data_IF_008655657972
#
_entry.id   IF_008655657972
#
_cell.length_a   1.000
_cell.length_b   1.000
_cell.length_c   1.000
_cell.angle_alpha   90.00
_cell.angle_beta   90.00
_cell.angle_gamma   90.00
#
_symmetry.space_group_name_H-M   'P 1'
#
loop_
_entity.id
_entity.type
_entity.pdbx_description
1 polymer ?
#
# COMPACT_ATOMS: atom_id res chain seq x y z
N UNK A 1 14.01 16.29 11.27
CA UNK A 1 13.97 16.49 12.37
C UNK A 1 15.85 16.25 12.84
N UNK A 2 16.31 16.99 13.69
CA UNK A 2 17.44 16.49 14.11
C UNK A 2 17.59 15.14 14.34
N UNK A 3 18.40 14.13 13.84
CA UNK A 3 18.16 12.54 14.38
C UNK A 3 18.83 12.23 15.87
N UNK A 4 19.69 13.00 16.48
CA UNK A 4 20.09 12.84 17.36
C UNK A 4 19.60 12.77 18.62
N UNK A 5 18.12 13.51 18.67
CA UNK A 5 17.50 12.89 19.91
C UNK A 5 16.72 11.61 20.05
N UNK A 6 16.26 10.49 19.15
CA UNK A 6 16.22 9.36 19.04
C UNK A 6 17.22 8.17 18.75
N UNK A 7 18.67 8.70 18.99
CA UNK A 7 19.36 7.65 18.06
C UNK A 7 19.76 6.45 19.50
N UNK A 8 19.70 5.41 19.13
CA UNK A 8 20.42 4.20 19.80
C UNK A 8 19.57 4.07 21.59
N UNK A 9 19.44 2.73 21.81
CA UNK A 9 20.45 2.38 22.92
C UNK A 9 21.74 1.84 23.11
N UNK A 10 22.47 2.87 23.54
CA UNK A 10 23.54 2.56 22.96
C UNK A 10 24.26 1.28 23.26
N UNK A 11 23.26 0.25 24.64
CA UNK A 11 23.23 -1.28 24.88
C UNK A 11 22.86 -1.99 23.88
N UNK A 12 22.02 -1.99 22.64
CA UNK A 12 21.95 -2.70 21.81
C UNK A 12 22.56 -2.93 20.40
N UNK A 13 22.91 -3.44 19.70
CA UNK A 13 23.77 -3.90 18.56
C UNK A 13 23.44 -4.76 17.84
N UNK A 14 22.76 -4.82 16.91
CA UNK A 14 22.54 -6.02 15.75
C UNK A 14 23.85 -6.98 15.46
N UNK A 15 25.03 -6.52 15.73
CA UNK A 15 26.37 -6.78 15.41
C UNK A 15 26.68 -7.68 16.85
N UNK A 16 25.82 -8.13 17.77
CA UNK A 16 25.84 -9.29 18.76
C UNK A 16 25.14 -10.40 18.67
N UNK A 17 24.28 -10.08 17.10
CA UNK A 17 23.27 -11.22 17.48
C UNK A 17 23.32 -11.57 16.01
N UNK A 18 23.81 -13.07 15.96
CA UNK A 18 23.38 -13.97 14.46
C UNK A 18 21.71 -13.89 14.06
N UNK A 19 21.85 -13.69 13.10
CA UNK A 19 20.05 -13.65 12.48
C UNK A 19 20.12 -15.27 11.39
N UNK A 20 19.15 -15.68 11.94
CA UNK A 20 18.65 -17.05 10.83
C UNK A 20 17.22 -15.77 10.19
N UNK A 21 16.81 -16.64 9.82
CA UNK A 21 15.44 -16.60 9.11
C UNK A 21 14.09 -15.20 9.74
N UNK A 22 13.64 -15.57 10.70
CA UNK A 22 13.04 -14.98 11.47
C UNK A 22 13.39 -14.30 12.77
N UNK A 23 14.28 -15.55 13.20
CA UNK A 23 15.38 -15.60 14.78
C UNK A 23 16.18 -14.72 14.96
N UNK A 24 16.16 -14.26 16.16
CA UNK A 24 17.92 -13.92 16.52
C UNK A 24 18.32 -14.56 17.64
N UNK A 25 19.66 -14.61 17.60
CA UNK A 25 20.63 -15.41 18.51
C UNK A 25 21.69 -14.87 18.89
N UNK A 26 22.12 -14.82 20.07
CA UNK A 26 23.08 -15.11 20.77
C UNK A 26 23.70 -16.37 21.53
N UNK A 27 24.92 -15.93 21.73
CA UNK A 27 26.06 -17.11 22.11
C UNK A 27 25.50 -17.22 24.16
N UNK A 28 25.90 -18.44 24.45
CA UNK A 28 25.77 -17.73 25.97
C UNK A 28 27.46 -18.26 26.52
N UNK A 29 27.06 -18.22 27.53
CA UNK A 29 28.47 -18.66 28.30
C UNK A 29 29.42 -19.21 28.19
N UNK A 30 29.10 -20.59 27.74
CA UNK A 30 29.72 -21.47 26.73
C UNK A 30 30.40 -21.76 25.30
N UNK A 31 29.78 -20.26 24.18
CA UNK A 31 29.63 -20.72 23.00
C UNK A 31 28.54 -21.05 22.26
N UNK A 32 27.34 -21.29 22.84
CA UNK A 32 26.57 -22.29 22.02
C UNK A 32 25.42 -20.77 22.09
N UNK A 33 24.64 -21.01 20.86
CA UNK A 33 24.10 -20.23 20.34
C UNK A 33 22.71 -20.46 20.76
N UNK A 34 21.70 -19.75 21.48
CA UNK A 34 20.48 -19.52 21.89
C UNK A 34 19.59 -18.35 21.21
N UNK A 35 18.35 -18.95 21.06
CA UNK A 35 17.08 -18.08 20.39
C UNK A 35 17.19 -16.99 22.03
N UNK A 36 17.81 -15.20 21.74
CA UNK A 36 17.10 -14.44 22.02
C UNK A 36 16.29 -13.34 21.40
N UNK A 37 15.66 -13.65 20.55
CA UNK A 37 14.44 -12.66 19.99
C UNK A 37 14.38 -13.35 18.50
N UNK A 38 13.01 -12.07 17.60
CA UNK A 38 13.03 -12.91 16.31
C UNK A 38 12.42 -10.74 15.65
N UNK A 39 12.23 -11.57 14.59
CA UNK A 39 11.91 -10.44 13.68
C UNK A 39 10.45 -10.40 13.26
N UNK A 40 9.68 -9.62 13.55
CA UNK A 40 8.25 -10.00 13.28
C UNK A 40 8.05 -9.82 11.56
N UNK A 41 6.71 -10.04 10.72
CA UNK A 41 6.81 -9.86 8.73
C UNK A 41 6.54 -8.30 8.95
N UNK A 42 6.52 -6.96 9.81
CA UNK A 42 6.55 -6.36 9.80
C UNK A 42 7.89 -5.58 10.23
N UNK A 43 8.79 -6.42 10.37
CA UNK A 43 10.29 -5.39 10.74
C UNK A 43 10.50 -5.06 11.88
N UNK A 44 9.68 -5.77 12.84
CA UNK A 44 10.16 -5.39 14.58
C UNK A 44 10.79 -6.22 14.57
N UNK A 45 12.00 -5.60 15.41
CA UNK A 45 12.90 -6.57 16.42
C UNK A 45 12.31 -6.70 17.38
N UNK A 46 12.36 -8.05 18.04
CA UNK A 46 12.02 -7.95 19.43
C UNK A 46 13.01 -8.75 20.30
N UNK A 47 13.50 -8.49 21.14
CA UNK A 47 14.55 -9.27 21.82
C UNK A 47 13.95 -9.69 23.56
N UNK A 48 14.09 -11.01 24.06
CA UNK A 48 13.77 -12.09 24.34
C UNK A 48 14.72 -11.49 25.54
N UNK A 49 14.12 -11.38 26.99
CA UNK A 49 14.96 -10.98 28.32
C UNK A 49 13.85 -11.04 29.47
N UNK A 50 14.41 -10.21 30.73
CA UNK A 50 13.59 -9.83 31.79
C UNK A 50 12.45 -9.18 30.97
N UNK A 51 12.41 -8.58 30.17
CA UNK A 51 11.49 -7.87 29.76
C UNK A 51 11.20 -7.64 28.12
N UNK A 52 10.13 -8.26 27.31
CA UNK A 52 10.18 -8.14 25.65
C UNK A 52 10.71 -6.28 25.73
N UNK A 53 11.93 -6.45 24.86
CA UNK A 53 12.29 -5.32 24.64
C UNK A 53 12.29 -5.11 22.62
N UNK A 54 11.27 -4.09 22.42
CA UNK A 54 10.79 -3.69 20.89
C UNK A 54 11.45 -2.78 20.23
N UNK A 55 12.12 -3.25 19.14
CA UNK A 55 13.24 -2.39 18.30
C UNK A 55 12.46 -1.93 16.84
N UNK A 56 13.37 -1.14 16.00
CA UNK A 56 13.06 -0.63 14.63
C UNK A 56 13.83 -0.34 14.28
N UNK A 57 14.21 -0.78 12.60
CA UNK A 57 15.27 -0.39 11.70
C UNK A 57 14.48 1.21 11.33
N UNK A 58 15.37 2.23 11.51
CA UNK A 58 14.68 3.32 10.70
C UNK A 58 16.05 4.35 10.51
N UNK A 59 16.27 4.09 8.96
CA UNK A 59 17.80 4.64 8.16
C UNK A 59 18.88 4.11 8.42
N UNK A 60 18.62 2.79 8.77
CA UNK A 60 19.98 2.22 9.56
C UNK A 60 20.49 2.60 10.65
N UNK A 61 19.74 2.85 11.45
CA UNK A 61 19.35 3.00 12.98
C UNK A 61 18.67 2.28 13.88
N UNK A 62 19.17 1.59 14.55
CA UNK A 62 18.34 0.83 15.89
C UNK A 62 17.53 1.60 16.94
N UNK A 63 16.08 1.78 16.53
CA UNK A 63 15.86 2.66 17.41
C UNK A 63 14.53 1.85 18.45
N UNK A 64 14.52 2.43 20.01
CA UNK A 64 13.47 1.25 20.84
C UNK A 64 12.37 1.86 20.31
N UNK A 65 11.59 1.10 20.36
CA UNK A 65 9.74 1.49 20.28
C UNK A 65 9.20 0.39 20.97
N UNK A 66 8.15 1.34 21.62
CA UNK A 66 6.88 0.66 22.80
C UNK A 66 5.57 0.34 21.76
N UNK A 67 4.90 -0.27 22.55
CA UNK A 67 3.58 -0.60 21.81
C UNK A 67 2.84 0.43 23.06
N UNK A 68 1.77 1.30 22.67
CA UNK A 68 0.97 1.72 23.05
C UNK A 68 -0.41 1.84 22.54
N UNK A 69 -0.81 0.69 23.69
CA UNK A 69 -2.17 -0.29 23.78
C UNK A 69 -3.64 0.61 23.78
N UNK A 70 -3.52 2.17 24.42
CA UNK A 70 -4.61 2.83 24.18
C UNK A 70 -4.97 3.21 22.81
N UNK A 71 -3.73 3.58 22.18
CA UNK A 71 -3.82 4.34 20.55
C UNK A 71 -3.75 2.40 19.98
N UNK A 72 -3.39 1.49 20.09
CA UNK A 72 -2.64 -0.13 19.36
C UNK A 72 -1.84 0.54 17.80
N UNK A 73 -0.83 1.46 18.98
CA UNK A 73 0.36 2.07 17.66
C UNK A 73 2.04 2.01 18.39
N UNK A 74 2.72 1.65 17.55
CA UNK A 74 4.18 1.58 18.30
C UNK A 74 4.27 3.28 18.08
N UNK A 75 5.10 3.30 19.49
CA UNK A 75 5.84 4.97 19.58
C UNK A 75 7.32 4.49 19.84
N UNK A 76 8.27 5.26 18.46
CA UNK A 76 9.68 5.86 19.27
C UNK A 76 9.72 6.46 20.38
N UNK A 77 10.73 5.99 21.20
CA UNK A 77 10.90 6.11 22.49
C UNK A 77 12.16 7.24 22.31
N UNK A 78 12.30 8.05 22.85
CA UNK A 78 13.13 9.18 22.96
C UNK A 78 14.32 8.42 23.82
N UNK A 79 15.99 9.01 23.73
CA UNK A 79 16.70 8.22 24.23
C UNK A 79 16.72 8.40 25.77
N UNK A 80 17.65 8.29 26.79
CA UNK A 80 17.40 8.33 28.03
C UNK A 80 17.56 9.93 28.59
N UNK A 81 18.42 10.66 27.63
CA UNK A 81 19.07 12.00 27.83
C UNK A 81 18.04 13.22 26.71
N UNK A 82 17.07 12.53 26.38
CA UNK A 82 16.05 14.05 25.84
C UNK A 82 14.52 14.10 26.57
N UNK A 83 14.41 15.08 25.93
CA UNK A 83 13.04 15.85 26.64
C UNK A 83 12.28 15.66 25.36
N UNK A 84 12.76 15.03 24.16
CA UNK A 84 11.66 14.90 22.87
C UNK A 84 10.76 14.33 23.27
N UNK A 85 9.35 14.84 22.75
CA UNK A 85 8.28 13.66 22.56
C UNK A 85 8.66 12.22 21.53
N UNK A 86 7.88 11.31 22.16
CA UNK A 86 7.59 10.06 21.38
C UNK A 86 6.54 10.38 20.35
N UNK A 87 7.69 9.77 19.15
CA UNK A 87 7.22 9.49 17.99
C UNK A 87 5.79 8.35 17.44
N UNK A 88 4.64 8.66 17.56
CA UNK A 88 4.01 7.68 17.08
C UNK A 88 4.19 7.41 15.47
N UNK A 89 4.51 5.79 15.08
CA UNK A 89 4.71 5.39 13.91
C UNK A 89 3.38 4.80 13.12
N UNK A 90 3.32 4.86 11.88
CA UNK A 90 2.87 3.88 10.93
C UNK A 90 3.15 3.10 10.55
N UNK A 91 3.07 1.60 9.70
CA UNK A 91 3.32 1.26 8.67
C UNK A 91 3.75 1.89 7.15
N UNK A 92 4.97 1.81 7.03
CA UNK A 92 5.59 2.41 5.56
C UNK A 92 4.90 1.55 3.91
N UNK A 93 5.22 2.58 3.43
CA UNK A 93 4.73 1.92 1.96
C UNK A 93 5.48 0.27 1.10
N UNK A 94 6.60 0.44 1.65
CA UNK A 94 7.69 -0.78 1.47
C UNK A 94 7.10 -2.06 2.92
N UNK A 95 7.65 -3.48 2.13
CA UNK A 95 7.82 -4.18 3.25
C UNK A 95 8.35 -3.98 4.61
N UNK A 96 8.68 -4.23 5.74
CA UNK A 96 8.74 -3.82 7.13
C UNK A 96 9.94 -2.59 6.93
N UNK A 97 8.86 -1.74 6.10
CA UNK A 97 9.48 -0.04 6.62
C UNK A 97 7.96 0.62 7.52
N UNK A 98 8.14 1.53 7.84
CA UNK A 98 7.40 2.75 9.07
C UNK A 98 8.03 3.88 8.81
N UNK A 99 6.95 4.48 8.97
CA UNK A 99 7.11 6.31 8.78
C UNK A 99 6.32 6.92 10.29
N UNK A 100 6.27 8.09 10.72
CA UNK A 100 6.06 8.83 11.78
C UNK A 100 4.87 9.02 11.44
N UNK A 101 4.11 8.83 12.29
CA UNK A 101 2.58 9.59 11.99
C UNK A 101 1.98 10.80 11.86
N UNK A 102 1.41 11.07 10.86
CA UNK A 102 1.10 12.62 10.62
C UNK A 102 0.70 13.60 12.02
N UNK A 103 1.24 14.91 11.96
CA UNK A 103 1.21 15.44 13.11
C UNK A 103 -0.27 15.91 13.32
N UNK A 104 -1.26 14.84 13.92
CA UNK A 104 -2.34 15.10 14.09
C UNK A 104 -3.36 16.19 14.93
N UNK A 105 -2.75 16.19 15.85
CA UNK A 105 -2.90 17.68 16.97
C UNK A 105 -2.32 19.21 16.12
N UNK A 106 -1.72 18.72 15.26
CA UNK A 106 -1.47 20.49 14.58
C UNK A 106 -2.42 20.29 13.17
N UNK A 107 -3.06 19.70 12.36
CA UNK A 107 -3.44 19.33 11.49
C UNK A 107 -5.13 19.60 10.98
N UNK A 108 -5.74 20.55 12.46
CA UNK A 108 -7.30 20.21 12.10
C UNK A 108 -7.79 20.81 11.31
N UNK A 109 -7.20 21.77 10.53
CA UNK A 109 -7.93 22.01 9.17
C UNK A 109 -8.11 21.31 8.21
N UNK A 110 -6.73 20.39 7.72
CA UNK A 110 -6.84 19.34 6.87
C UNK A 110 -7.63 18.13 6.72
N UNK A 111 -7.83 18.05 8.39
CA UNK A 111 -8.55 16.68 9.03
C UNK A 111 -10.06 16.92 8.60
N UNK A 112 -10.68 18.17 9.08
CA UNK A 112 -12.16 19.01 8.44
C UNK A 112 -12.36 18.82 6.95
N UNK A 113 -10.84 19.41 6.39
CA UNK A 113 -11.49 19.51 5.17
C UNK A 113 -11.24 18.11 4.15
N UNK A 114 -10.50 17.02 5.16
CA UNK A 114 -10.72 15.85 4.45
C UNK A 114 -12.27 14.76 5.05
N UNK A 115 -12.69 15.69 6.29
CA UNK A 115 -13.94 15.32 6.75
C UNK A 115 -15.01 15.23 5.89
N UNK A 116 -15.18 16.69 4.88
CA UNK A 116 -15.71 17.33 4.15
C UNK A 116 -15.55 16.43 2.68
N UNK A 117 -14.65 16.24 2.11
CA UNK A 117 -14.43 15.27 1.06
C UNK A 117 -14.95 14.22 0.97
N UNK A 118 -14.72 13.15 2.04
CA UNK A 118 -15.56 12.03 2.25
C UNK A 118 -16.82 12.11 2.84
N UNK A 119 -17.82 13.66 3.22
CA UNK A 119 -18.91 13.30 3.64
C UNK A 119 -19.02 13.13 5.17
N UNK A 120 -17.86 13.02 5.46
CA UNK A 120 -18.12 13.07 7.20
C UNK A 120 -17.96 14.11 7.87
N UNK A 121 -19.07 15.01 7.58
CA UNK A 121 -19.20 16.72 7.94
C UNK A 121 -18.96 16.64 9.41
N UNK A 122 -20.09 15.55 10.17
CA UNK A 122 -21.03 16.00 11.97
C UNK A 122 -19.17 14.93 12.81
N UNK A 123 -17.92 14.45 12.56
CA UNK A 123 -17.35 13.70 13.08
C UNK A 123 -16.45 14.74 13.59
N UNK A 124 -16.19 15.11 14.93
CA UNK A 124 -15.76 16.12 15.56
C UNK A 124 -14.52 15.01 16.55
N UNK A 125 -14.37 14.04 16.77
CA UNK A 125 -13.89 13.35 17.39
C UNK A 125 -11.92 14.00 16.85
N UNK A 126 -10.92 13.69 18.26
CA UNK A 126 -9.79 14.10 18.25
C UNK A 126 -8.98 12.61 17.64
N UNK A 127 -8.27 12.60 16.31
CA UNK A 127 -7.85 11.58 15.37
C UNK A 127 -6.37 10.91 16.40
N UNK A 128 -5.89 11.98 17.34
CA UNK A 128 -4.66 12.01 17.64
C UNK A 128 -4.78 11.47 19.35
N UNK A 129 -6.28 11.01 19.90
CA UNK A 129 -6.90 10.32 21.13
C UNK A 129 -7.14 9.09 21.02
N UNK A 130 -6.86 7.83 21.68
CA UNK A 130 -7.45 6.11 21.79
C UNK A 130 -7.76 5.57 20.50
N UNK A 131 -8.23 5.11 20.39
CA UNK A 131 -8.26 4.28 19.17
C UNK A 131 -9.71 5.02 18.19
N UNK A 132 -8.73 5.27 16.63
CA UNK A 132 -9.60 5.61 15.34
C UNK A 132 -11.09 5.08 15.14
N UNK A 133 -11.78 5.74 15.30
CA UNK A 133 -13.03 5.10 14.66
C UNK A 133 -13.39 4.77 13.42
N UNK A 134 -13.68 4.36 12.29
CA UNK A 134 -14.00 4.01 11.56
C UNK A 134 -13.85 4.90 10.17
N UNK A 135 -14.62 6.18 10.74
CA UNK A 135 -14.51 7.28 9.77
C UNK A 135 -13.17 8.11 10.10
N UNK A 136 -12.61 8.30 11.43
CA UNK A 136 -11.58 8.53 10.98
C UNK A 136 -10.30 7.94 10.32
N UNK A 137 -10.39 6.40 10.69
CA UNK A 137 -9.41 6.08 10.11
C UNK A 137 -9.60 6.08 8.59
N UNK A 138 -10.53 6.45 8.18
CA UNK A 138 -10.92 6.09 6.33
C UNK A 138 -10.56 7.85 5.92
N UNK A 139 -10.59 8.60 6.95
CA UNK A 139 -10.21 10.18 6.80
C UNK A 139 -8.47 10.32 6.64
N UNK A 140 -7.85 9.75 7.83
CA UNK A 140 -6.49 9.27 8.08
C UNK A 140 -5.90 8.79 6.87
N UNK A 141 -6.22 7.50 6.07
CA UNK A 141 -5.69 7.09 5.32
C UNK A 141 -5.73 7.55 3.83
N UNK A 142 -7.24 8.26 3.52
CA UNK A 142 -7.39 9.48 2.92
C UNK A 142 -5.91 10.63 2.67
N UNK A 143 -5.69 11.42 3.83
CA UNK A 143 -4.60 12.11 4.19
C UNK A 143 -3.30 11.47 3.71
N UNK A 144 -2.83 10.41 4.45
CA UNK A 144 -1.69 9.74 4.08
C UNK A 144 -1.54 9.41 2.59
N UNK A 145 -2.37 8.85 2.11
CA UNK A 145 -2.11 8.19 0.57
C UNK A 145 -1.86 9.74 -0.14
N UNK A 146 -2.37 10.51 -0.26
CA UNK A 146 -2.81 11.97 -0.61
C UNK A 146 -1.27 12.42 -0.25
N UNK A 147 -1.07 12.41 0.55
CA UNK A 147 0.63 13.01 0.80
C UNK A 147 1.63 12.35 0.73
N UNK A 148 1.56 11.41 0.45
CA UNK A 148 2.20 10.04 -0.34
C UNK A 148 2.55 10.35 -2.12
N UNK A 149 1.22 10.53 -2.04
CA UNK A 149 1.20 10.86 -3.80
C UNK A 149 1.57 12.43 -4.14
N UNK A 150 1.59 13.28 -3.29
CA UNK A 150 2.25 14.42 -3.33
C UNK A 150 3.54 14.79 -3.44
N UNK A 151 4.32 14.18 -2.33
CA UNK A 151 5.75 13.37 -2.50
C UNK A 151 6.34 12.65 -3.71
N UNK A 152 5.27 11.86 -4.05
CA UNK A 152 6.21 11.32 -5.44
C UNK A 152 6.06 12.02 -6.27
N UNK A 153 5.26 12.87 -6.61
CA UNK A 153 4.91 13.74 -7.63
C UNK A 153 5.66 15.20 -7.70
N UNK A 154 6.42 15.21 -6.64
CA UNK A 154 6.99 16.59 -6.40
C UNK A 154 8.19 16.67 -6.60
N UNK A 155 8.72 15.43 -6.23
CA UNK A 155 10.24 15.01 -6.39
C UNK A 155 10.20 13.70 -7.31
N UNK A 156 11.05 14.65 -8.25
CA UNK A 156 11.50 14.20 -9.49
C UNK A 156 12.35 12.82 -9.45
N UNK A 157 12.77 12.05 -8.76
CA UNK A 157 13.86 11.25 -7.98
C UNK A 157 12.98 9.94 -7.77
N UNK A 158 11.56 10.75 -7.14
CA UNK A 158 10.89 9.53 -6.50
C UNK A 158 9.70 9.72 -8.07
N UNK A 159 9.49 10.21 -8.79
CA UNK A 159 8.94 10.02 -9.67
C UNK A 159 9.08 9.37 -10.46
N UNK A 160 10.30 8.99 -11.19
CA UNK A 160 10.83 8.78 -12.36
C UNK A 160 11.64 7.28 -11.74
N UNK A 161 11.71 7.34 -10.21
CA UNK A 161 12.15 5.25 -10.00
C UNK A 161 11.24 4.49 -10.21
N UNK A 162 11.96 3.19 -10.57
CA UNK A 162 11.09 1.87 -10.83
C UNK A 162 10.05 1.82 -9.61
N UNK A 163 8.89 1.35 -10.08
CA UNK A 163 7.99 1.54 -9.31
C UNK A 163 8.05 0.24 -8.02
N UNK A 164 8.48 -0.30 -8.39
CA UNK A 164 9.03 -1.58 -7.03
C UNK A 164 9.96 -0.43 -6.07
N UNK A 165 10.34 0.54 -6.53
CA UNK A 165 11.46 1.22 -5.45
C UNK A 165 10.50 2.72 -4.98
N UNK A 166 9.74 3.02 -5.83
CA UNK A 166 8.98 4.13 -5.16
C UNK A 166 8.45 4.36 -3.69
N UNK A 167 8.17 3.29 -3.40
CA UNK A 167 7.09 3.32 -1.87
C UNK A 167 8.35 3.76 -1.00
N UNK A 168 9.73 2.86 -1.09
CA UNK A 168 10.74 3.11 -0.33
C UNK A 168 11.35 4.51 -0.44
N UNK A 169 11.32 5.11 -1.57
CA UNK A 169 11.82 6.30 -1.49
C UNK A 169 10.97 7.25 -0.90
N UNK A 170 9.85 7.31 -1.30
CA UNK A 170 8.57 7.64 -0.37
C UNK A 170 9.10 8.38 0.67
N UNK A 171 8.77 7.20 1.62
CA UNK A 171 9.22 6.27 3.07
C UNK A 171 10.33 7.31 3.50
N UNK A 172 11.34 7.34 2.91
CA UNK A 172 12.66 8.24 3.20
C UNK A 172 12.45 9.00 3.40
N UNK A 173 11.22 9.71 2.05
CA UNK A 173 11.71 11.29 2.21
C UNK A 173 10.89 11.62 3.39
N UNK A 174 9.78 10.87 3.88
CA UNK A 174 8.90 11.40 4.78
C UNK A 174 9.77 11.43 5.87
N UNK A 175 10.64 10.56 6.26
CA UNK A 175 11.73 10.73 7.73
C UNK A 175 12.58 11.67 7.55
N UNK A 176 13.11 11.91 6.00
CA UNK A 176 13.71 13.35 6.30
C UNK A 176 13.48 14.68 6.40
N UNK A 177 11.97 14.99 5.29
CA UNK A 177 11.77 16.38 5.21
C UNK A 177 9.92 16.38 5.66
N UNK A 178 9.55 15.14 6.36
CA UNK A 178 8.34 14.75 6.68
C UNK A 178 6.81 15.10 5.53
N UNK A 179 5.60 15.26 6.25
CA UNK A 179 4.60 15.11 4.94
C UNK A 179 4.54 16.49 4.71
N UNK A 180 3.76 16.69 3.34
CA UNK A 180 3.98 17.96 2.75
C UNK A 180 2.41 18.75 2.94
N UNK A 181 2.23 19.09 4.21
CA UNK A 181 0.86 19.46 5.27
C UNK A 181 0.33 20.88 4.84
N UNK A 182 1.07 21.75 3.99
CA UNK A 182 0.70 22.81 3.24
C UNK A 182 -0.12 22.77 1.92
N UNK A 183 0.77 21.87 1.37
CA UNK A 183 -0.12 21.30 -0.22
C UNK A 183 -0.77 20.36 0.07
N UNK A 184 -1.24 19.55 0.92
CA UNK A 184 -1.89 19.01 1.58
C UNK A 184 -3.27 19.36 1.71
N UNK A 185 -3.65 19.96 2.31
CA UNK A 185 -4.37 21.60 2.79
C UNK A 185 -4.95 22.12 1.79
N UNK A 186 -3.89 22.68 0.55
CA UNK A 186 -4.69 23.39 -0.92
C UNK A 186 -5.37 22.10 -1.56
N UNK A 187 -4.70 21.07 -1.67
CA UNK A 187 -5.43 19.85 -2.56
C UNK A 187 -6.96 19.80 -1.84
N UNK A 188 -6.62 19.24 -0.81
CA UNK A 188 -8.03 18.86 0.18
C UNK A 188 -8.69 19.60 0.28
N UNK A 189 -8.86 20.75 0.74
CA UNK A 189 -9.39 22.28 0.40
C UNK A 189 -10.22 22.44 -0.83
N UNK A 190 -9.47 22.98 -2.11
CA UNK A 190 -9.72 22.80 -2.93
C UNK A 190 -10.79 21.72 -3.53
N UNK A 191 -10.84 20.41 -3.33
CA UNK A 191 -11.79 19.81 -3.67
C UNK A 191 -13.07 19.52 -2.74
N UNK A 192 -12.42 19.97 -1.33
CA UNK A 192 -13.73 19.77 -0.32
C UNK A 192 -14.69 21.20 -0.55
N UNK A 193 -14.14 22.22 -1.40
CA UNK A 193 -15.24 23.59 -1.98
C UNK A 193 -15.27 23.22 -3.19
N UNK A 194 -15.16 21.96 -3.86
CA UNK A 194 -15.38 21.78 -5.21
C UNK A 194 -15.06 22.76 -6.47
N UNK A 195 -13.64 23.44 -6.43
CA UNK A 195 -12.96 24.18 -6.82
C UNK A 195 -11.87 23.53 -7.62
N UNK A 196 -11.28 24.00 -8.52
CA UNK A 196 -10.17 23.43 -9.32
C UNK A 196 -9.36 23.15 -8.56
N UNK A 197 -8.39 21.92 -8.45
CA UNK A 197 -7.09 22.02 -8.30
C UNK A 197 -6.19 23.34 -8.24
N UNK A 198 -5.05 23.73 -7.36
CA UNK A 198 -4.34 24.89 -7.51
C UNK A 198 -3.23 24.18 -8.62
N UNK A 199 -2.88 25.18 -9.34
CA UNK A 199 -1.04 25.21 -10.42
C UNK A 199 -0.05 23.87 -9.60
N UNK A 200 0.16 22.91 -10.43
CA UNK A 200 1.10 22.41 -9.19
C UNK A 200 0.66 21.20 -8.36
N UNK A 201 -0.87 21.31 -8.40
CA UNK A 201 -1.62 19.73 -7.09
C UNK A 201 -1.92 18.85 -7.88
N UNK A 202 -1.80 17.55 -7.97
CA UNK A 202 -1.42 16.75 -8.49
C UNK A 202 -3.08 15.93 -7.73
N UNK A 203 -4.12 15.72 -8.95
CA UNK A 203 -5.25 14.77 -8.07
C UNK A 203 -5.22 13.88 -7.93
N UNK A 204 -5.76 13.76 -6.83
CA UNK A 204 -5.50 12.18 -6.02
C UNK A 204 -5.92 11.20 -6.68
N UNK A 205 -5.39 10.17 -6.29
CA UNK A 205 -5.08 8.48 -7.29
C UNK A 205 -4.76 7.78 -6.24
N UNK A 206 -5.50 7.00 -5.56
CA UNK A 206 -5.12 6.30 -3.81
C UNK A 206 -4.02 5.26 -4.50
N UNK A 207 -4.01 4.63 -5.72
CA UNK A 207 -2.85 3.27 -6.02
C UNK A 207 -1.49 4.19 -5.90
N UNK A 208 -1.04 5.77 -6.27
CA UNK A 208 -0.32 6.59 -6.44
C UNK A 208 0.00 6.49 -4.88
N UNK A 209 -0.72 6.71 -3.74
CA UNK A 209 -0.72 7.33 -2.27
C UNK A 209 -0.64 5.85 -1.86
N UNK A 210 -1.23 4.58 -2.09
CA UNK A 210 -1.38 3.38 -1.35
C UNK A 210 0.00 2.62 -1.30
N UNK A 211 0.38 1.88 0.30
CA UNK A 211 1.61 1.46 0.02
C UNK A 211 1.39 0.00 -0.47
N UNK A 212 1.98 -0.61 -1.16
CA UNK A 212 2.71 -1.70 -2.55
C UNK A 212 2.57 -3.11 -1.03
N UNK A 213 2.19 -3.96 -1.45
CA UNK A 213 1.98 -5.19 -1.39
C UNK A 213 3.34 -6.20 -1.60
N UNK A 214 3.83 -6.58 -1.10
CA UNK A 214 5.48 -7.42 -1.84
C UNK A 214 4.59 -8.77 -1.82
N UNK A 215 4.73 -9.18 -2.79
CA UNK A 215 4.16 -10.78 -3.35
C UNK A 215 5.45 -11.92 -2.48
N UNK A 216 4.95 -13.08 -1.72
CA UNK A 216 5.45 -13.90 -1.48
C UNK A 216 6.11 -14.96 -2.23
N UNK A 217 7.22 -15.48 -1.90
CA UNK A 217 8.15 -16.03 -2.98
C UNK A 217 7.39 -17.52 -3.81
N UNK A 218 6.25 -18.09 -3.50
CA UNK A 218 5.12 -19.14 -3.56
C UNK A 218 4.18 -18.26 -4.69
N UNK A 219 4.43 -16.52 -5.17
CA UNK A 219 3.59 -15.75 -5.86
C UNK A 219 2.18 -15.56 -5.50
N UNK A 220 2.11 -15.52 -4.06
CA UNK A 220 0.59 -15.62 -3.08
C UNK A 220 1.04 -14.49 -1.99
N UNK A 221 -0.39 -13.97 -1.90
CA UNK A 221 -0.30 -13.23 -0.18
C UNK A 221 -1.75 -13.67 0.47
N UNK A 222 -1.73 -13.11 2.04
CA UNK A 222 -3.23 -13.53 2.65
C UNK A 222 -3.95 -12.27 2.46
N UNK A 223 -5.24 -11.80 1.86
CA UNK A 223 -5.50 -11.20 1.92
C UNK A 223 -6.47 -10.59 3.02
N UNK A 224 -6.82 -11.01 3.76
CA UNK A 224 -7.63 -10.85 5.21
C UNK A 224 -6.36 -10.04 6.20
N UNK A 225 -4.82 -10.84 5.80
CA UNK A 225 -3.54 -9.91 7.08
C UNK A 225 -3.00 -9.06 5.90
N UNK A 226 -3.03 -8.82 4.96
CA UNK A 226 -2.98 -7.55 3.91
C UNK A 226 -4.09 -6.51 4.42
N UNK A 227 -5.66 -6.66 3.89
CA UNK A 227 -6.62 -5.74 4.28
C UNK A 227 -6.30 -5.48 5.63
N UNK A 228 -5.89 -5.85 6.78
CA UNK A 228 -5.71 -5.59 8.22
C UNK A 228 -5.62 -4.04 8.39
N UNK A 229 -4.81 -3.75 7.28
CA UNK A 229 -4.16 -2.53 7.24
C UNK A 229 -4.68 -1.95 6.20
N UNK A 230 -5.04 -0.45 6.57
CA UNK A 230 -5.80 0.32 5.86
C UNK A 230 -5.08 0.55 4.51
N UNK A 231 -3.52 0.63 4.71
CA UNK A 231 -2.77 0.89 3.66
C UNK A 231 -2.08 0.57 2.56
N UNK A 232 -2.91 -0.70 2.47
CA UNK A 232 -2.09 -1.56 1.60
C UNK A 232 -3.43 -1.82 0.85
N UNK A 233 -4.83 -1.30 0.75
CA UNK A 233 -5.75 -1.62 -0.17
C UNK A 233 -6.33 -0.42 -0.21
N UNK A 234 -6.89 -0.34 -1.50
CA UNK A 234 -7.54 0.64 -2.21
C UNK A 234 -8.79 1.27 -1.19
N UNK A 235 -8.89 2.61 -0.48
CA UNK A 235 -10.10 2.91 0.17
C UNK A 235 -11.51 2.57 -0.22
N UNK A 236 -11.99 1.95 0.76
CA UNK A 236 -13.50 1.58 0.87
C UNK A 236 -14.13 2.46 0.77
N UNK A 237 -14.88 2.76 -0.51
CA UNK A 237 -16.34 3.22 -0.75
C UNK A 237 -17.59 2.87 -0.77
N UNK A 238 -18.72 3.75 -0.48
CA UNK A 238 -20.16 2.89 -0.80
C UNK A 238 -20.64 2.61 -2.11
N UNK A 239 -21.08 1.45 -2.10
CA UNK A 239 -21.43 1.20 -3.61
C UNK A 239 -22.11 2.54 -4.63
N UNK A 240 -22.30 2.43 -5.44
CA UNK A 240 -22.72 2.88 -6.45
C UNK A 240 -24.29 2.54 -6.27
N UNK A 241 -25.52 2.69 -7.18
CA UNK A 241 -26.32 2.68 -7.73
C UNK A 241 -25.80 1.21 -8.73
N UNK A 242 -25.21 1.76 -10.24
CA UNK A 242 -24.75 1.00 -11.07
C UNK A 242 -24.08 -0.34 -10.09
N UNK A 243 -23.21 -0.11 -9.45
CA UNK A 243 -22.36 -0.80 -9.01
C UNK A 243 -22.97 -2.26 -8.04
N UNK A 244 -24.42 -1.58 -7.00
CA UNK A 244 -25.21 -2.77 -6.47
C UNK A 244 -25.65 -3.59 -7.56
N UNK A 245 -26.25 -3.10 -8.75
CA UNK A 245 -26.68 -3.64 -9.72
C UNK A 245 -26.15 -5.30 -10.33
N UNK A 246 -24.74 -4.64 -10.24
CA UNK A 246 -23.41 -5.31 -11.11
C UNK A 246 -23.62 -6.72 -9.94
N UNK A 247 -22.99 -6.06 -8.93
CA UNK A 247 -22.72 -7.12 -7.37
C UNK A 247 -24.40 -8.21 -7.45
N UNK A 248 -25.32 -7.68 -7.66
CA UNK A 248 -26.54 -7.91 -7.39
C UNK A 248 -26.92 -9.09 -8.76
N UNK A 249 -26.27 -8.98 -9.45
CA UNK A 249 -25.91 -9.91 -10.73
C UNK A 249 -25.20 -10.84 -10.39
N UNK A 250 -24.11 -10.34 -10.04
CA UNK A 250 -23.21 -11.41 -9.98
C UNK A 250 -23.23 -12.45 -8.83
N UNK A 251 -24.43 -12.34 -7.65
CA UNK A 251 -24.78 -13.54 -6.55
C UNK A 251 -25.60 -14.45 -7.16
N UNK A 252 -26.27 -14.26 -8.39
CA UNK A 252 -27.18 -14.97 -8.87
C UNK A 252 -26.35 -15.75 -9.62
N UNK A 253 -25.33 -15.81 -9.87
CA UNK A 253 -24.48 -16.55 -10.58
C UNK A 253 -24.03 -18.03 -9.93
N UNK A 254 -24.36 -18.91 -10.66
CA UNK A 254 -23.63 -20.45 -9.95
C UNK A 254 -22.13 -20.23 -9.62
N UNK A 255 -21.65 -21.10 -8.57
CA UNK A 255 -20.06 -21.05 -8.22
C UNK A 255 -19.52 -21.85 -9.42
N UNK A 256 -20.49 -23.17 -9.88
CA UNK A 256 -20.33 -23.67 -10.86
C UNK A 256 -19.52 -23.34 -12.28
N UNK A 257 -20.46 -21.96 -12.77
CA UNK A 257 -20.03 -21.18 -13.74
C UNK A 257 -19.41 -20.22 -13.36
N UNK A 258 -18.13 -20.92 -13.79
CA UNK A 258 -16.97 -19.94 -13.15
C UNK A 258 -16.20 -18.99 -14.26
N UNK A 259 -17.03 -19.26 -15.41
CA UNK A 259 -16.95 -18.48 -17.01
C UNK A 259 -17.72 -16.75 -16.52
N UNK A 260 -18.81 -17.51 -16.40
CA UNK A 260 -19.68 -16.22 -15.94
C UNK A 260 -19.57 -15.46 -14.95
N UNK A 261 -19.30 -16.27 -13.71
CA UNK A 261 -18.73 -15.30 -12.71
C UNK A 261 -17.59 -14.63 -13.16
N UNK A 262 -16.61 -15.14 -13.57
CA UNK A 262 -15.50 -14.61 -13.86
C UNK A 262 -15.60 -13.10 -15.11
N UNK A 263 -16.44 -13.21 -15.94
CA UNK A 263 -16.98 -12.03 -16.63
C UNK A 263 -17.92 -11.23 -15.74
N UNK A 264 -18.39 -11.28 -14.95
CA UNK A 264 -19.51 -10.52 -13.94
C UNK A 264 -18.38 -9.98 -13.09
N UNK A 265 -17.39 -10.64 -12.90
CA UNK A 265 -16.12 -9.81 -11.84
C UNK A 265 -15.55 -8.82 -12.27
N UNK A 266 -15.35 -8.94 -13.66
CA UNK A 266 -13.84 -8.04 -14.21
C UNK A 266 -15.38 -6.68 -14.68
N UNK A 267 -16.41 -7.37 -14.98
CA UNK A 267 -17.01 -5.82 -14.87
C UNK A 267 -17.63 -5.03 -13.88
N UNK A 268 -17.52 -5.78 -12.75
CA UNK A 268 -17.76 -5.09 -11.44
C UNK A 268 -16.59 -4.30 -11.06
N UNK A 269 -15.07 -4.57 -11.09
CA UNK A 269 -13.76 -3.98 -11.19
C UNK A 269 -13.99 -2.28 -12.39
N UNK A 270 -14.34 -2.83 -13.51
CA UNK A 270 -14.73 -2.06 -14.63
C UNK A 270 -15.40 -0.55 -14.11
N UNK A 271 -16.68 -1.23 -13.69
CA UNK A 271 -17.44 0.19 -13.07
C UNK A 271 -17.08 0.87 -11.59
N UNK A 272 -16.47 0.37 -10.63
CA UNK A 272 -15.55 0.77 -9.76
C UNK A 272 -14.43 1.54 -10.53
N UNK A 273 -13.79 1.21 -11.07
CA UNK A 273 -12.34 1.89 -11.45
C UNK A 273 -13.03 3.50 -12.40
N UNK A 274 -13.66 3.23 -13.50
CA UNK A 274 -14.84 4.29 -14.33
C UNK A 274 -15.58 5.00 -13.44
N UNK A 275 -15.93 4.45 -12.53
CA UNK A 275 -16.82 5.50 -11.66
C UNK A 275 -16.04 6.32 -10.64
N UNK A 276 -14.86 6.17 -10.56
CA UNK A 276 -13.78 6.55 -9.42
C UNK A 276 -12.95 7.39 -10.51
N UNK A 277 -13.02 7.94 -11.67
CA UNK A 277 -12.43 8.39 -12.65
C UNK A 277 -11.05 7.91 -12.97
N UNK A 278 -10.94 6.33 -13.61
CA UNK A 278 -9.69 5.93 -14.16
C UNK A 278 -10.07 5.62 -15.58
N UNK A 279 -9.48 5.98 -16.57
CA UNK A 279 -9.56 5.49 -18.08
C UNK A 279 -9.06 4.38 -18.53
N UNK A 280 -10.28 3.12 -18.77
CA UNK A 280 -9.91 1.83 -19.03
C UNK A 280 -9.34 1.91 -21.13
N UNK A 281 -8.11 1.74 -20.61
CA UNK A 281 -7.89 1.24 -22.20
C UNK A 281 -8.27 -0.25 -22.63
N UNK A 282 -8.59 0.33 -24.13
CA UNK A 282 -8.88 -1.08 -25.32
C UNK A 282 -7.88 -1.76 -25.68
N UNK A 283 -7.84 -3.21 -25.74
CA UNK A 283 -6.87 -4.03 -26.58
C UNK A 283 -6.45 -4.72 -26.24
N UNK A 284 -6.21 -4.45 -24.23
CA UNK A 284 -5.49 -5.05 -23.74
C UNK A 284 -6.20 -6.81 -22.95
N UNK A 285 -7.38 -6.87 -23.17
CA UNK A 285 -8.41 -7.69 -22.54
C UNK A 285 -8.29 -8.99 -23.06
N UNK A 286 -8.05 -10.42 -22.37
CA UNK A 286 -8.76 -11.89 -22.92
C UNK A 286 -9.43 -11.76 -24.13
N UNK A 287 -8.82 -12.09 -25.83
CA UNK A 287 -9.48 -12.40 -26.53
C UNK A 287 -10.00 -13.48 -26.73
N UNK A 288 -10.06 -14.53 -25.24
CA UNK A 288 -11.17 -15.68 -25.58
C UNK A 288 -10.32 -16.78 -24.93
N UNK A 289 -8.63 -16.50 -24.24
CA UNK A 289 -7.75 -17.68 -23.75
C UNK A 289 -7.39 -17.06 -22.22
N UNK A 290 -5.79 -17.23 -22.13
CA UNK A 290 -4.62 -17.13 -21.25
C UNK A 290 -4.05 -15.91 -21.54
N UNK A 291 -4.17 -15.38 -22.97
CA UNK A 291 -3.20 -14.25 -23.49
C UNK A 291 -4.41 -12.74 -23.67
N UNK A 292 -3.54 -12.58 -21.87
CA UNK A 292 -4.27 -10.84 -21.42
C UNK A 292 -4.14 -10.48 -20.47
N UNK A 293 -4.75 -9.21 -19.84
CA UNK A 293 -4.63 -8.73 -19.11
C UNK A 293 -6.32 -8.67 -18.64
N UNK A 294 -6.75 -8.75 -17.54
CA UNK A 294 -7.94 -8.74 -16.95
C UNK A 294 -8.41 -7.15 -17.37
N UNK A 295 -7.60 -6.06 -16.80
CA UNK A 295 -8.00 -4.49 -17.33
C UNK A 295 -7.09 -4.32 -17.53
N UNK A 296 -6.72 -2.65 -18.36
CA UNK A 296 -5.72 -1.93 -18.52
C UNK A 296 -6.55 -0.39 -18.24
N UNK A 297 -5.82 0.30 -17.38
CA UNK A 297 -6.33 1.40 -17.45
C UNK A 297 -4.99 2.56 -16.76
N UNK A 298 -5.56 3.96 -17.23
CA UNK A 298 -4.59 4.86 -16.83
C UNK A 298 -5.37 6.14 -15.66
N UNK A 299 -4.72 6.47 -14.70
CA UNK A 299 -4.90 6.68 -13.31
C UNK A 299 -5.16 8.40 -13.75
N UNK A 300 -5.65 9.08 -13.16
CA UNK A 300 -6.13 10.90 -13.64
C UNK A 300 -4.33 11.28 -13.23
N UNK A 301 -3.59 10.70 -12.54
CA UNK A 301 -1.86 11.47 -12.53
C UNK A 301 -1.39 10.60 -14.06
N UNK A 302 -2.28 9.77 -14.69
CA UNK A 302 -1.69 9.69 -15.66
C UNK A 302 -1.02 8.34 -16.18
N UNK A 303 -0.39 7.48 -14.77
CA UNK A 303 0.17 6.00 -14.55
C UNK A 303 -0.69 5.39 -15.16
N UNK A 304 -0.26 4.58 -15.53
CA UNK A 304 -0.48 3.18 -16.49
C UNK A 304 -0.51 1.90 -15.23
N UNK A 305 -1.93 1.06 -15.32
CA UNK A 305 -2.11 -0.23 -14.69
C UNK A 305 -2.30 -1.40 -15.39
N UNK A 306 -1.96 -2.48 -15.10
CA UNK A 306 -2.35 -3.40 -15.53
C UNK A 306 -3.23 -4.42 -13.85
N UNK A 307 -4.25 -4.67 -14.22
CA UNK A 307 -5.16 -5.45 -13.29
C UNK A 307 -5.34 -6.86 -13.31
N UNK A 308 -4.98 -7.60 -12.31
CA UNK A 308 -5.37 -9.17 -12.89
C UNK A 308 -6.86 -9.31 -11.14
N UNK A 309 -7.57 -9.56 -11.75
CA UNK A 309 -9.13 -10.24 -10.84
C UNK A 309 -9.25 -11.48 -10.55
N UNK A 310 -9.06 -11.92 -9.45
CA UNK A 310 -9.41 -13.09 -8.61
C UNK A 310 -10.10 -13.36 -7.75
N UNK A 311 -10.95 -14.66 -7.60
CA UNK A 311 -11.78 -14.52 -6.59
C UNK A 311 -10.89 -15.42 -5.59
N UNK A 312 -11.51 -14.70 -4.52
CA UNK A 312 -9.82 -14.94 -3.10
C UNK A 312 -10.28 -16.70 -2.85
N UNK A 313 -10.07 -17.51 -2.74
CA UNK A 313 -10.39 -19.10 -2.37
C UNK A 313 -9.42 -18.99 -1.17
N UNK A 314 -10.08 -19.90 0.07
CA UNK A 314 -10.16 -19.20 1.37
C UNK A 314 -9.08 -18.08 1.71
N UNK A 315 -9.66 -16.74 1.11
CA UNK A 315 -8.86 -15.56 1.59
C UNK A 315 -7.65 -15.35 1.16
N UNK A 316 -6.97 -16.06 0.20
CA UNK A 316 -5.83 -16.03 -0.07
C UNK A 316 -6.02 -15.70 -1.54
N UNK A 317 -4.65 -14.46 -2.18
CA UNK A 317 -4.92 -14.56 -4.15
C UNK A 317 -3.25 -14.76 -4.12
N UNK A 318 -3.51 -15.97 -5.20
CA UNK A 318 -2.17 -17.15 -5.73
C UNK A 318 -2.39 -15.87 -7.34
N UNK A 319 -1.38 -16.05 -7.66
CA UNK A 319 -0.85 -15.86 -8.96
C UNK A 319 -0.70 -17.45 -9.68
N UNK A 320 -1.06 -17.34 -10.64
CA UNK A 320 -1.00 -18.70 -11.73
C UNK A 320 0.72 -18.64 -12.82
N UNK A 321 1.22 -19.18 -12.13
CA UNK A 321 2.48 -19.57 -12.85
C UNK A 321 2.23 -20.13 -14.05
N UNK A 322 2.63 -19.33 -15.49
CA UNK A 322 2.49 -19.53 -16.39
C UNK A 322 4.18 -19.15 -17.61
N UNK A 323 4.26 -20.79 -17.30
CA UNK A 323 5.96 -21.11 -18.39
C UNK A 323 6.78 -20.88 -17.47
N UNK A 324 7.78 -19.75 -16.99
CA UNK A 324 8.74 -19.34 -16.01
C UNK A 324 8.61 -18.69 -15.20
N UNK A 325 7.57 -17.89 -15.62
CA UNK A 325 7.24 -16.78 -14.85
C UNK A 325 4.99 -16.66 -13.92
N UNK A 326 5.62 -16.16 -13.09
CA UNK A 326 3.92 -15.84 -12.23
C UNK A 326 2.96 -14.58 -13.02
N UNK A 327 2.07 -14.57 -13.18
CA UNK A 327 1.24 -13.92 -13.88
C UNK A 327 1.62 -12.61 -12.33
N UNK A 328 1.34 -11.42 -13.74
CA UNK A 328 2.19 -10.17 -13.20
C UNK A 328 3.90 -10.05 -12.55
N UNK A 329 4.27 -10.75 -13.00
CA UNK A 329 5.68 -10.81 -13.26
C UNK A 329 6.36 -9.77 -14.60
N UNK A 330 7.03 -9.38 -14.57
CA UNK A 330 7.44 -8.36 -16.11
C UNK A 330 8.16 -9.14 -17.07
N UNK A 331 8.25 -10.26 -16.69
CA UNK A 331 8.67 -11.75 -18.16
C UNK A 331 7.27 -11.97 -18.89
N UNK A 332 6.25 -12.28 -17.54
CA UNK A 332 5.12 -12.42 -18.15
C UNK A 332 4.46 -11.28 -18.45
N UNK A 333 4.34 -10.12 -18.38
CA UNK A 333 3.95 -8.88 -18.81
C UNK A 333 4.61 -8.93 -20.56
N UNK A 334 5.66 -9.27 -20.85
CA UNK A 334 6.37 -9.20 -22.15
C UNK A 334 6.00 -10.24 -22.62
N UNK A 335 5.15 -11.38 -22.18
CA UNK A 335 4.52 -12.53 -23.23
C UNK A 335 3.45 -12.20 -23.59
N UNK A 336 2.16 -11.38 -22.46
CA UNK A 336 0.95 -11.67 -22.90
C UNK A 336 1.61 -9.77 -24.33
N UNK A 337 1.95 -9.17 -24.12
CA UNK A 337 2.49 -7.95 -24.83
C UNK A 337 3.00 -8.61 -26.91
N UNK A 338 3.34 -9.60 -26.34
CA UNK A 338 3.91 -10.47 -27.90
C UNK A 338 2.66 -10.84 -28.37
N UNK A 339 1.61 -11.02 -27.74
CA UNK A 339 0.13 -11.66 -27.96
C UNK A 339 -0.81 -10.91 -27.97
N UNK A 340 -1.15 -9.73 -27.72
CA UNK A 340 -1.43 -8.56 -28.03
C UNK A 340 -2.11 -8.74 -29.61
N UNK A 341 -2.86 -8.16 -30.33
CA UNK A 341 -2.71 -7.15 -31.31
C UNK A 341 -1.57 -6.35 -31.72
N UNK A 342 -2.00 -6.31 -32.82
CA UNK A 342 -0.28 -5.57 -33.20
C UNK A 342 -1.12 -4.29 -33.46
N UNK A 343 -2.32 -4.42 -34.54
CA UNK A 343 -2.78 -3.29 -35.24
C UNK A 343 -3.84 -2.49 -34.22
N UNK A 344 -3.45 -2.88 -32.60
CA UNK A 344 -4.52 -1.81 -32.30
C UNK A 344 -3.22 -1.18 -31.17
N UNK A 345 -3.04 -0.54 -31.29
CA UNK A 345 -1.68 0.55 -30.39
C UNK A 345 -2.55 0.43 -29.09
N UNK A 346 -3.72 0.64 -28.23
CA UNK A 346 -4.19 0.76 -27.18
C UNK A 346 -3.51 0.25 -25.97
N UNK A 347 -4.27 -0.58 -25.39
CA UNK A 347 -3.41 -1.20 -24.00
C UNK A 347 -2.01 -1.80 -24.67
N UNK A 348 -1.32 -2.03 -25.83
CA UNK A 348 -0.09 -2.62 -25.72
C UNK A 348 0.54 -1.74 -25.86
N UNK A 349 0.93 -0.03 -26.01
CA UNK A 349 1.60 0.42 -26.24
C UNK A 349 1.84 1.26 -25.05
N UNK A 350 0.70 1.28 -24.53
CA UNK A 350 0.78 1.98 -23.06
C UNK A 350 1.75 1.34 -22.21
N UNK A 351 1.12 -0.04 -22.02
CA UNK A 351 2.03 -1.16 -21.21
C UNK A 351 3.31 -1.23 -21.42
N UNK A 352 3.96 -1.02 -23.15
CA UNK A 352 5.22 -1.64 -22.93
C UNK A 352 6.00 -0.66 -22.83
N UNK A 353 5.04 0.84 -23.12
CA UNK A 353 6.12 2.22 -22.46
C UNK A 353 6.39 2.27 -21.02
N UNK A 354 5.32 1.72 -20.53
CA UNK A 354 5.47 2.21 -18.90
C UNK A 354 6.13 0.72 -18.53
N UNK A 355 6.59 -0.30 -18.79
CA UNK A 355 7.32 -1.40 -18.40
C UNK A 355 8.45 -1.47 -18.64
N UNK A 356 9.02 -0.36 -20.14
CA UNK A 356 10.04 0.08 -20.60
C UNK A 356 10.94 1.35 -19.11
N UNK A 357 10.02 1.87 -19.13
CA UNK A 357 10.14 3.23 -18.11
C UNK A 357 10.27 2.26 -16.72
N UNK A 358 10.01 0.99 -16.16
CA UNK A 358 10.03 0.37 -15.14
C UNK A 358 8.94 1.10 -14.26
N UNK A 359 7.92 1.88 -14.99
CA UNK A 359 6.98 2.60 -14.25
C UNK A 359 4.99 1.65 -14.63
N UNK A 360 5.33 0.62 -14.75
CA UNK A 360 4.64 -0.32 -14.92
C UNK A 360 3.66 -0.27 -13.40
N UNK A 361 2.82 -0.09 -13.06
CA UNK A 361 2.02 -0.79 -12.06
C UNK A 361 0.92 -2.16 -12.03
N UNK A 362 1.18 -3.01 -10.73
CA UNK A 362 0.57 -4.00 -10.99
C UNK A 362 -0.23 -3.87 -9.68
N UNK A 363 -1.62 -4.38 -10.44
CA UNK A 363 -2.72 -4.24 -9.52
C UNK A 363 -3.67 -6.07 -9.58
N UNK A 364 -3.97 -6.16 -7.91
CA UNK A 364 -4.61 -7.26 -7.89
C UNK A 364 -6.18 -6.80 -7.53
N UNK A 365 -7.23 -7.11 -8.19
CA UNK A 365 -8.59 -7.22 -7.65
C UNK A 365 -8.73 -8.74 -6.96
N UNK A 366 -9.04 -8.68 -5.59
CA UNK A 366 -9.77 -10.12 -5.25
C UNK A 366 -11.07 -9.74 -4.41
N UNK A 367 -11.92 -10.85 -5.40
CA UNK A 367 -13.56 -10.48 -4.44
C UNK A 367 -13.45 -11.64 -3.79
N UNK A 368 -14.00 -10.83 -2.31
CA UNK A 368 -14.04 -12.06 -1.30
C UNK A 368 -15.29 -12.70 -1.75
N UNK A 369 -15.61 -13.74 -0.49
CA UNK A 369 -16.56 -14.70 -0.63
C UNK A 369 -17.80 -13.94 -0.16
N UNK A 370 -18.24 -12.58 0.47
CA UNK A 370 -19.44 -11.65 0.23
C UNK A 370 -19.35 -11.05 -0.74
N UNK A 371 -18.61 -10.99 -1.79
CA UNK A 371 -18.46 -10.38 -3.20
C UNK A 371 -17.59 -8.90 -2.69
N UNK A 372 -17.59 -8.80 -2.00
CA UNK A 372 -16.56 -7.24 -1.64
C UNK A 372 -15.68 -6.91 -2.55
N UNK A 373 -15.07 -6.27 -3.22
CA UNK A 373 -14.18 -5.87 -3.82
C UNK A 373 -12.78 -5.20 -2.80
N UNK A 374 -11.73 -5.58 -3.27
CA UNK A 374 -10.54 -5.07 -2.71
C UNK A 374 -9.40 -4.74 -3.84
N UNK A 375 -8.78 -4.07 -3.56
CA UNK A 375 -7.94 -4.23 -4.85
C UNK A 375 -6.65 -3.61 -4.01
N UNK A 376 -5.23 -4.31 -4.20
CA UNK A 376 -3.74 -3.94 -4.13
C UNK A 376 -2.79 -3.85 -5.30
N UNK A 377 -2.38 -3.10 -4.31
CA UNK A 377 -1.20 -2.47 -5.29
C UNK A 377 -0.02 -3.41 -5.23
N UNK A 378 0.68 -4.48 -5.89
CA UNK A 378 1.55 -5.23 -5.67
C UNK A 378 3.09 -5.20 -6.65
N UNK A 379 3.69 -5.86 -5.54
CA UNK A 379 5.59 -5.96 -6.06
C UNK A 379 5.66 -7.50 -6.28
N UNK A 380 5.85 -7.72 -7.66
CA UNK A 380 6.34 -8.82 -7.71
C UNK A 380 7.64 -8.88 -8.01
N UNK A 381 9.45 -8.20 -7.49
CA UNK A 381 10.14 -8.24 -7.72
C UNK A 381 10.57 -9.26 -7.22
N UNK A 382 10.16 -9.65 -5.95
CA UNK A 382 10.87 -10.62 -4.69
C UNK A 382 10.58 -11.83 -5.23
N UNK A 383 9.91 -12.26 -6.27
CA UNK A 383 9.40 -13.97 -6.13
C UNK A 383 10.64 -14.24 -7.53
N UNK A 384 11.51 -15.51 -6.24
CA UNK A 384 12.27 -15.91 -7.19
C UNK A 384 11.82 -17.18 -7.91
N UNK A 385 12.10 -17.51 -9.36
CA UNK A 385 12.04 -18.17 -10.18
C UNK A 385 12.31 -19.71 -9.65
#
# INVERSE_FOLDING_TARGET
>A
MAGQSYYGDARFSLASFKAGDNKLYVPDARGVWQQSGAITEDGIIQISGDSIASYLEVGGVVVRVDLDSTRNKYQMIPNAHSHAPGVYLDTGGSRASWVPEMRLGSIGAIIRAARKVLGYTTVTSDMSQGVMSTQDRQTYCYMRQYARQMIAFDNPAIRNAPAHLQDRKIDTHIWTHGYPYGRLLQGIQAKADGLALPMGIVQFDPFQGMATVAVRREGSFNVDAVAANDQFHYPHQQRRADEIALFDHWKTLSIQDAKGRGLANEKMYRALLVNDGYQIIPGGTYGGGQNGFDLVFKGPAGDVYVLEVKHAKPRNVSMQRVYEHFQMEDGWVRRVLKKLDRSDPGARQQVADALDRQRLFKVIGATLPDGKLVLFKIDMSGVRV
#
